data_IF_371676169893
#
_entry.id   IF_371676169893
#
_cell.length_a   1.000
_cell.length_b   1.000
_cell.length_c   1.000
_cell.angle_alpha   90.00
_cell.angle_beta   90.00
_cell.angle_gamma   90.00
#
_symmetry.space_group_name_H-M   'P 1'
#
loop_
_entity.id
_entity.type
_entity.pdbx_description
1 polymer ?
#
# COMPACT_ATOMS: atom_id res chain seq x y z
N UNK A 1 2.64 0.10 -19.50
CA UNK A 1 1.38 0.01 -18.38
C UNK A 1 2.21 -0.69 -17.50
N UNK A 2 2.52 -0.28 -16.44
CA UNK A 2 2.97 -1.05 -15.45
C UNK A 2 2.32 -2.05 -14.27
N UNK A 3 0.76 -2.54 -14.21
CA UNK A 3 0.11 -2.83 -13.38
C UNK A 3 -0.94 -3.57 -13.95
N UNK A 4 0.04 -4.45 -15.11
CA UNK A 4 -0.97 -5.72 -16.05
C UNK A 4 -1.09 -7.01 -14.98
N UNK A 5 -0.44 -7.24 -14.28
CA UNK A 5 -0.69 -8.48 -13.65
C UNK A 5 -2.03 -9.12 -13.36
N UNK A 6 -2.93 -8.32 -12.62
CA UNK A 6 -4.33 -7.90 -11.93
C UNK A 6 -5.52 -8.57 -13.21
N UNK A 7 -5.06 -7.64 -14.58
CA UNK A 7 -5.87 -7.54 -15.81
C UNK A 7 -5.57 -9.00 -16.31
N UNK A 8 -4.45 -9.50 -15.95
CA UNK A 8 -3.98 -11.13 -17.44
C UNK A 8 -5.22 -11.73 -17.21
N UNK A 9 -5.45 -12.60 -15.82
CA UNK A 9 -7.19 -13.22 -16.01
C UNK A 9 -8.11 -12.98 -17.07
N UNK A 10 -8.49 -11.83 -17.46
CA UNK A 10 -9.17 -11.10 -17.54
C UNK A 10 -9.26 -10.64 -19.29
N UNK A 11 -8.03 -10.12 -19.49
CA UNK A 11 -6.90 -9.97 -20.74
C UNK A 11 -7.52 -11.55 -21.33
N UNK A 12 -6.56 -12.48 -21.24
CA UNK A 12 -6.36 -14.07 -21.49
C UNK A 12 -7.94 -14.30 -21.71
N UNK A 13 -9.31 -14.36 -20.83
CA UNK A 13 -10.54 -14.88 -21.61
C UNK A 13 -11.06 -13.68 -22.21
N UNK A 14 -10.84 -12.45 -22.08
CA UNK A 14 -11.74 -12.02 -22.86
C UNK A 14 -11.32 -11.92 -24.65
N UNK A 15 -10.38 -12.29 -24.92
CA UNK A 15 -9.55 -13.00 -26.16
C UNK A 15 -10.57 -14.58 -27.08
N UNK A 16 -10.88 -15.48 -25.62
CA UNK A 16 -11.71 -16.57 -25.52
C UNK A 16 -13.07 -16.49 -25.68
N UNK A 17 -13.37 -15.34 -24.76
CA UNK A 17 -15.29 -15.71 -24.24
C UNK A 17 -15.63 -14.25 -24.70
N UNK A 18 -14.92 -13.41 -25.82
CA UNK A 18 -15.17 -11.71 -25.69
C UNK A 18 -15.41 -10.88 -24.36
N UNK A 19 -15.49 -9.77 -24.94
CA UNK A 19 -15.13 -8.70 -23.51
C UNK A 19 -16.52 -8.70 -22.70
N UNK A 20 -17.34 -8.62 -22.80
CA UNK A 20 -18.38 -8.58 -22.05
C UNK A 20 -18.39 -9.64 -20.94
N UNK A 21 -18.51 -10.86 -21.07
CA UNK A 21 -18.08 -12.55 -20.03
C UNK A 21 -16.74 -11.93 -19.29
N UNK A 22 -15.63 -11.48 -20.09
CA UNK A 22 -14.56 -10.89 -19.33
C UNK A 22 -14.92 -10.23 -18.20
N UNK A 23 -15.84 -9.12 -18.82
CA UNK A 23 -15.76 -7.91 -17.68
C UNK A 23 -16.70 -8.50 -16.39
N UNK A 24 -17.62 -9.54 -17.03
CA UNK A 24 -17.93 -10.12 -15.31
C UNK A 24 -17.14 -11.06 -15.02
N UNK A 25 -16.09 -11.73 -15.42
CA UNK A 25 -14.95 -12.44 -14.91
C UNK A 25 -14.20 -11.42 -13.81
N UNK A 26 -13.88 -10.56 -14.42
CA UNK A 26 -13.07 -9.41 -13.29
C UNK A 26 -13.86 -8.79 -12.55
N UNK A 27 -15.16 -8.28 -12.18
CA UNK A 27 -15.97 -8.29 -11.07
C UNK A 27 -15.76 -9.42 -10.18
N UNK A 28 -16.09 -10.25 -10.65
CA UNK A 28 -15.95 -12.06 -9.78
C UNK A 28 -14.85 -11.79 -9.33
N UNK A 29 -13.38 -11.78 -10.06
CA UNK A 29 -12.47 -11.89 -9.96
C UNK A 29 -11.89 -11.07 -8.81
N UNK A 30 -12.17 -9.93 -8.37
CA UNK A 30 -11.84 -8.43 -7.32
C UNK A 30 -12.49 -8.56 -6.52
N UNK A 31 -13.94 -9.24 -6.51
CA UNK A 31 -14.75 -9.54 -5.33
C UNK A 31 -13.80 -10.74 -4.11
N UNK A 32 -13.11 -11.79 -4.66
CA UNK A 32 -12.88 -12.82 -4.55
C UNK A 32 -11.62 -12.17 -3.55
N UNK A 33 -10.94 -11.26 -4.30
CA UNK A 33 -9.48 -10.54 -3.74
C UNK A 33 -10.23 -9.66 -2.43
N UNK A 34 -11.09 -8.80 -2.41
CA UNK A 34 -11.75 -8.36 -1.45
C UNK A 34 -12.45 -9.43 -0.23
N UNK A 35 -12.71 -10.25 -0.70
CA UNK A 35 -13.19 -11.20 0.39
C UNK A 35 -12.14 -12.22 0.53
N UNK A 36 -10.98 -12.64 0.04
CA UNK A 36 -9.80 -12.62 0.75
C UNK A 36 -9.06 -12.12 1.44
N UNK A 37 -9.13 -10.58 1.67
CA UNK A 37 -8.65 -9.72 2.21
C UNK A 37 -8.89 -9.57 3.53
N UNK A 38 -9.70 -9.38 3.39
CA UNK A 38 -11.08 -9.46 4.80
C UNK A 38 -11.34 -10.78 5.71
N UNK A 39 -11.02 -11.66 4.77
CA UNK A 39 -11.07 -13.12 5.89
C UNK A 39 -9.95 -13.33 6.13
N UNK A 40 -8.24 -12.90 5.93
CA UNK A 40 -7.04 -12.31 6.19
C UNK A 40 -7.00 -11.46 7.73
N UNK A 41 -8.01 -10.66 7.34
CA UNK A 41 -7.39 -9.75 8.79
C UNK A 41 -8.51 -10.42 9.44
N UNK A 42 -9.70 -10.53 9.50
CA UNK A 42 -10.48 -11.35 10.52
C UNK A 42 -9.81 -12.49 10.97
N UNK A 43 -9.01 -13.46 10.56
CA UNK A 43 -8.29 -14.61 10.80
C UNK A 43 -7.12 -13.70 11.85
N UNK A 44 -6.66 -12.91 11.68
CA UNK A 44 -5.34 -11.96 12.19
C UNK A 44 -5.68 -11.64 13.39
N UNK A 45 -6.95 -10.79 13.53
CA UNK A 45 -7.14 -9.97 14.57
C UNK A 45 -8.47 -10.96 15.70
N UNK A 46 -8.39 -11.52 15.48
CA UNK A 46 -9.49 -12.59 16.33
C UNK A 46 -10.91 -11.92 17.21
N UNK A 47 -10.63 -10.79 17.49
CA UNK A 47 -11.96 -10.15 18.31
C UNK A 47 -11.82 -8.42 17.66
N UNK A 48 -12.33 -8.81 16.34
CA UNK A 48 -12.67 -7.17 15.38
C UNK A 48 -14.44 -7.38 15.79
N UNK A 49 -14.69 -6.01 16.82
CA UNK A 49 -15.96 -5.64 16.87
C UNK A 49 -15.78 -4.80 15.04
N UNK A 50 -17.35 -4.96 14.58
CA UNK A 50 -18.13 -4.67 13.15
C UNK A 50 -17.58 -3.20 13.30
N UNK A 51 -17.56 -2.25 14.24
CA UNK A 51 -17.28 -0.79 14.18
C UNK A 51 -16.12 -0.28 14.23
N UNK A 52 -15.15 -1.47 14.31
CA UNK A 52 -13.73 -1.25 13.61
C UNK A 52 -13.77 -1.16 12.13
N UNK A 53 -14.58 -2.15 11.90
CA UNK A 53 -14.12 -2.84 10.16
C UNK A 53 -14.53 -1.45 9.38
N UNK A 54 -16.20 -0.81 9.92
CA UNK A 54 -16.12 0.24 9.26
C UNK A 54 -15.42 1.84 9.27
N UNK A 55 -14.98 1.82 10.78
CA UNK A 55 -13.94 2.83 10.79
C UNK A 55 -12.67 2.83 9.66
N UNK A 56 -12.01 1.36 9.70
CA UNK A 56 -10.70 0.95 8.86
C UNK A 56 -11.37 1.15 7.09
N UNK A 57 -12.78 0.71 6.73
CA UNK A 57 -13.07 1.07 5.39
C UNK A 57 -12.93 2.61 5.05
N UNK A 58 -13.59 3.24 5.76
CA UNK A 58 -14.27 4.82 5.68
C UNK A 58 -12.81 5.58 5.88
N UNK A 59 -12.17 5.27 6.85
CA UNK A 59 -10.90 6.40 7.25
C UNK A 59 -10.10 6.43 5.97
N UNK A 60 -9.96 8.08 5.91
CA UNK A 60 -8.61 7.73 5.22
C UNK A 60 -7.50 9.07 5.91
N UNK A 61 -7.90 9.21 7.03
CA UNK A 61 -6.76 10.01 7.80
C UNK A 61 -7.70 11.36 7.95
N UNK A 62 -6.67 12.59 9.13
CA UNK A 62 -7.52 13.46 9.32
C UNK A 62 -6.75 14.96 7.89
N UNK A 63 -6.38 14.53 6.92
CA UNK A 63 -6.12 15.59 5.95
C UNK A 63 -7.36 16.09 5.45
N UNK A 64 -8.28 15.61 5.01
CA UNK A 64 -10.10 15.91 5.01
C UNK A 64 -10.32 17.36 6.06
N UNK A 65 -9.80 17.04 6.86
CA UNK A 65 -9.79 18.59 7.72
C UNK A 65 -9.00 19.77 7.87
N UNK A 66 -7.77 19.32 7.31
CA UNK A 66 -6.43 20.28 6.72
C UNK A 66 -7.22 20.88 5.66
N UNK A 67 -7.87 20.06 4.67
CA UNK A 67 -8.84 21.14 3.40
C UNK A 67 -9.75 21.92 3.60
N UNK A 68 -10.80 21.62 4.87
CA UNK A 68 -11.78 22.31 5.07
C UNK A 68 -11.24 23.28 5.85
N UNK A 69 -10.06 23.38 6.50
CA UNK A 69 -9.73 24.53 7.30
C UNK A 69 -9.02 25.70 6.07
N UNK A 70 -8.24 24.83 5.01
CA UNK A 70 -8.23 25.41 3.97
C UNK A 70 -8.81 26.51 3.22
N UNK A 71 -10.03 25.38 2.79
CA UNK A 71 -11.05 26.54 2.32
C UNK A 71 -11.85 27.27 3.05
N UNK A 72 -11.69 27.40 3.96
CA UNK A 72 -12.47 28.07 5.38
C UNK A 72 -11.70 29.61 5.27
N UNK A 73 -10.38 29.35 5.39
CA UNK A 73 -9.48 30.68 5.27
C UNK A 73 -9.36 31.51 4.12
N UNK A 74 -9.52 30.56 2.56
CA UNK A 74 -9.64 31.48 1.93
C UNK A 74 -10.71 31.34 1.23
N UNK A 75 -11.72 31.35 1.40
CA UNK A 75 -13.10 31.84 1.74
C UNK A 75 -13.79 30.98 0.44
N UNK A 76 -13.47 29.45 0.52
CA UNK A 76 -13.79 28.69 -0.83
C UNK A 76 -14.81 28.01 -0.27
N UNK A 77 -15.50 27.20 -0.46
CA UNK A 77 -16.54 26.18 -0.52
C UNK A 77 -16.02 25.06 -0.03
N UNK A 78 -16.69 24.57 1.42
CA UNK A 78 -16.17 23.48 2.26
C UNK A 78 -15.91 22.51 1.96
N UNK A 79 -16.87 21.91 1.07
CA UNK A 79 -16.98 20.82 0.01
C UNK A 79 -16.97 20.94 -1.29
N UNK A 80 -16.30 21.36 -2.12
CA UNK A 80 -15.93 21.53 -3.47
C UNK A 80 -16.76 20.34 -4.23
N UNK A 81 -17.88 20.36 -4.32
CA UNK A 81 -18.78 19.79 -5.13
C UNK A 81 -17.99 19.44 -5.95
N UNK A 82 -17.87 18.01 -6.75
CA UNK A 82 -17.00 17.59 -8.05
C UNK A 82 -15.64 17.63 -8.41
N UNK A 83 -15.21 17.80 -7.17
CA UNK A 83 -13.55 17.67 -7.29
C UNK A 83 -13.43 15.76 -6.54
N UNK A 84 -12.25 15.18 -7.51
CA UNK A 84 -11.91 13.90 -7.20
C UNK A 84 -11.25 13.59 -5.79
N UNK A 85 -10.57 14.71 -5.22
CA UNK A 85 -10.27 13.97 -4.30
C UNK A 85 -10.51 15.30 -3.44
N UNK A 86 -10.15 15.03 -2.41
CA UNK A 86 -10.66 16.27 -0.83
C UNK A 86 -9.73 16.00 -0.12
N UNK A 87 -8.92 14.98 -0.17
CA UNK A 87 -7.23 15.62 0.56
C UNK A 87 -6.19 15.74 0.04
N UNK A 88 -6.37 16.76 -0.68
CA UNK A 88 -4.96 17.15 -1.44
C UNK A 88 -4.45 18.47 -0.95
N UNK A 89 -5.17 19.20 0.72
CA UNK A 89 -4.48 20.43 1.69
C UNK A 89 -2.34 19.88 1.56
N UNK A 90 -2.00 19.13 1.09
CA UNK A 90 -0.58 18.99 1.47
C UNK A 90 -0.05 18.73 0.54
N UNK A 91 -0.22 19.18 -0.94
CA UNK A 91 -0.44 19.07 -2.20
C UNK A 91 -0.07 17.54 -2.48
N UNK A 92 1.15 17.09 -2.53
CA UNK A 92 1.10 15.94 -3.58
C UNK A 92 1.08 14.95 -1.96
N UNK A 93 1.20 15.09 -1.18
CA UNK A 93 1.34 14.13 -0.47
C UNK A 93 -0.52 14.01 0.33
N UNK A 94 -1.15 12.57 -0.03
CA UNK A 94 -1.87 12.31 0.83
C UNK A 94 -2.30 10.73 0.57
N UNK A 95 -3.22 9.99 1.61
CA UNK A 95 -3.53 8.90 2.00
C UNK A 95 -5.02 8.65 1.64
N UNK A 96 -5.57 8.24 0.78
CA UNK A 96 -6.86 7.53 0.19
C UNK A 96 -7.38 6.48 1.14
N UNK A 97 -8.67 6.23 1.58
CA UNK A 97 -9.24 5.56 2.26
C UNK A 97 -9.26 4.36 1.49
N UNK A 98 -9.39 3.21 1.92
CA UNK A 98 -9.41 1.66 1.77
C UNK A 98 -10.52 1.93 0.63
N UNK A 99 -11.50 2.45 0.99
CA UNK A 99 -12.93 2.40 -0.06
C UNK A 99 -12.57 3.56 -1.28
N UNK A 100 -11.88 4.63 -1.44
CA UNK A 100 -11.30 5.41 -2.42
C UNK A 100 -9.93 4.54 -3.22
N UNK A 101 -9.04 3.53 -2.19
CA UNK A 101 -8.45 2.70 -2.89
C UNK A 101 -8.80 1.51 -3.87
N UNK A 102 -10.24 1.34 -3.26
CA UNK A 102 -10.91 -0.08 -4.07
C UNK A 102 -11.51 0.52 -5.44
N UNK A 103 -11.86 1.93 -5.29
CA UNK A 103 -12.39 2.52 -6.62
C UNK A 103 -11.08 2.64 -7.52
N UNK A 104 -10.09 3.34 -7.48
CA UNK A 104 -9.31 4.14 -8.18
C UNK A 104 -7.87 3.08 -8.39
N UNK A 105 -7.21 2.74 -7.49
CA UNK A 105 -6.13 1.43 -7.49
C UNK A 105 -6.37 0.20 -6.70
N UNK A 106 -7.52 -0.54 -6.96
CA UNK A 106 -7.79 -1.45 -6.38
C UNK A 106 -6.40 -2.73 -6.95
N UNK A 107 -6.80 -3.28 -8.04
CA UNK A 107 -5.54 -3.43 -9.01
C UNK A 107 -3.78 -3.32 -8.07
N UNK A 108 -3.74 -2.93 -7.52
CA UNK A 108 -2.61 -2.43 -6.39
C UNK A 108 -2.35 -2.69 -5.26
N UNK A 109 -3.43 -2.05 -5.00
CA UNK A 109 -3.75 -1.74 -3.31
C UNK A 109 -4.53 -3.71 -2.73
N UNK A 110 -5.13 -4.34 -3.17
CA UNK A 110 -6.03 -5.72 -2.91
C UNK A 110 -4.46 -6.73 -2.91
N UNK A 111 -3.48 -6.98 -3.79
CA UNK A 111 -2.89 -8.03 -3.81
C UNK A 111 -1.92 -7.17 -2.25
N UNK A 112 -1.49 -6.27 -2.30
CA UNK A 112 -0.43 -5.38 -1.33
C UNK A 112 -1.44 -5.67 -0.04
N UNK A 113 -2.48 -5.57 -0.03
CA UNK A 113 -2.83 -6.01 1.29
C UNK A 113 -2.99 -7.27 1.80
N UNK A 114 -3.16 -8.35 0.81
CA UNK A 114 -3.10 -9.32 1.51
C UNK A 114 -1.66 -10.09 1.15
N UNK A 115 -1.14 -9.56 0.74
CA UNK A 115 0.40 -9.76 0.81
C UNK A 115 1.35 -9.37 2.16
N UNK A 116 0.86 -8.19 2.80
CA UNK A 116 1.08 -8.23 4.09
C UNK A 116 0.43 -8.66 5.34
N UNK A 117 -0.95 -8.77 5.25
CA UNK A 117 -1.38 -9.83 5.88
C UNK A 117 -1.20 -11.33 5.55
N UNK A 118 -0.62 -12.32 4.45
CA UNK A 118 -0.44 -12.84 5.05
C UNK A 118 1.25 -12.83 5.80
N UNK A 119 2.09 -12.16 5.30
CA UNK A 119 3.38 -11.75 6.05
C UNK A 119 3.11 -11.69 7.65
N UNK A 120 1.76 -10.67 7.78
CA UNK A 120 1.77 -10.67 9.64
C UNK A 120 1.58 -11.75 10.24
N UNK A 121 0.96 -12.73 9.40
CA UNK A 121 0.43 -14.35 10.05
C UNK A 121 1.45 -15.50 10.05
N UNK A 122 2.70 -14.99 8.83
CA UNK A 122 4.08 -15.63 9.43
C UNK A 122 4.60 -15.55 10.41
N UNK A 123 5.49 -16.56 11.45
CA UNK A 123 6.23 -16.47 12.18
C UNK A 123 7.56 -15.89 12.07
N UNK A 124 7.66 -16.46 11.03
CA UNK A 124 9.15 -16.12 10.20
C UNK A 124 9.35 -15.60 8.70
N UNK A 125 10.95 -15.59 7.88
CA UNK A 125 11.08 -14.60 6.81
C UNK A 125 11.54 -15.73 5.92
N UNK A 126 11.13 -17.02 5.88
CA UNK A 126 11.18 -17.94 4.83
C UNK A 126 10.49 -17.92 3.39
N UNK A 127 9.73 -17.06 3.80
CA UNK A 127 8.59 -16.87 2.24
C UNK A 127 8.60 -15.37 1.88
N UNK A 128 8.82 -14.39 2.66
CA UNK A 128 8.84 -13.02 2.42
C UNK A 128 9.16 -13.00 1.00
N UNK A 129 10.74 -13.21 0.80
CA UNK A 129 11.15 -12.96 -0.74
C UNK A 129 9.88 -13.46 -2.20
N UNK A 130 9.17 -14.14 -1.53
CA UNK A 130 8.39 -14.78 -2.57
C UNK A 130 7.13 -13.92 -2.68
N UNK A 131 6.64 -13.56 -1.43
CA UNK A 131 5.83 -12.93 -1.29
C UNK A 131 6.04 -11.56 -1.99
N UNK A 132 7.26 -10.77 -1.71
CA UNK A 132 8.02 -9.46 -2.26
C UNK A 132 7.52 -9.65 -3.90
N UNK A 133 8.00 -10.70 -4.21
CA UNK A 133 8.22 -11.19 -5.85
C UNK A 133 7.00 -11.27 -6.46
N UNK A 134 6.33 -11.64 -5.71
CA UNK A 134 4.57 -11.87 -6.38
C UNK A 134 3.76 -10.38 -6.55
N UNK A 135 4.15 -9.60 -6.03
CA UNK A 135 3.77 -8.29 -6.00
C UNK A 135 3.99 -7.40 -6.76
N UNK A 136 5.64 -7.73 -7.68
CA UNK A 136 6.24 -6.79 -8.85
C UNK A 136 5.13 -6.53 -10.19
N UNK A 137 4.91 -7.79 -10.22
CA UNK A 137 3.97 -7.40 -11.61
C UNK A 137 2.71 -6.68 -11.24
N UNK A 138 2.18 -6.12 -9.87
CA UNK A 138 0.97 -5.87 -9.72
C UNK A 138 1.14 -4.00 -9.42
N UNK A 139 2.57 -4.24 -8.65
CA UNK A 139 2.98 -2.20 -8.90
C UNK A 139 4.44 -1.99 -8.53
N UNK A 140 5.15 -1.60 -8.46
CA UNK A 140 6.73 -1.29 -7.95
C UNK A 140 6.38 -0.57 -6.38
N UNK A 141 5.21 0.72 -6.93
CA UNK A 141 5.25 1.26 -4.85
C UNK A 141 4.29 0.11 -4.32
N UNK A 142 3.74 -0.59 -4.30
CA UNK A 142 3.39 -1.63 -3.05
C UNK A 142 5.00 -2.67 -2.65
N UNK A 143 4.95 -2.78 -4.01
CA UNK A 143 6.37 -3.90 -3.25
C UNK A 143 7.19 -3.09 -2.10
N UNK A 144 7.49 -1.82 -2.65
CA UNK A 144 8.50 -0.69 -2.12
C UNK A 144 7.89 -0.68 -0.85
N UNK A 145 6.84 -0.27 -0.33
CA UNK A 145 6.56 -0.39 1.02
C UNK A 145 6.61 -1.91 1.41
N UNK A 146 6.21 -2.97 1.13
CA UNK A 146 6.19 -4.41 1.78
C UNK A 146 7.86 -4.34 1.70
N UNK A 147 8.24 -4.16 1.08
CA UNK A 147 9.89 -4.19 0.61
C UNK A 147 10.47 -3.57 2.43
N UNK A 148 9.92 -2.72 2.85
CA UNK A 148 10.49 -1.60 4.10
C UNK A 148 10.08 -2.49 5.01
N UNK A 149 8.57 -2.93 5.17
CA UNK A 149 7.94 -3.65 6.36
C UNK A 149 9.02 -4.96 6.92
N UNK A 150 9.39 -5.36 5.23
CA UNK A 150 10.44 -6.98 5.41
C UNK A 150 11.34 -6.08 6.29
N UNK A 151 12.19 -5.09 5.72
CA UNK A 151 13.54 -4.68 6.09
C UNK A 151 13.31 -3.92 7.61
N UNK A 152 12.42 -3.55 7.94
CA UNK A 152 12.26 -3.06 9.59
C UNK A 152 12.09 -4.40 10.38
N UNK A 153 11.28 -5.25 9.99
CA UNK A 153 11.39 -6.25 10.77
C UNK A 153 11.93 -7.11 10.78
N UNK A 154 13.14 -7.22 9.95
CA UNK A 154 14.35 -8.01 9.86
C UNK A 154 15.27 -7.10 11.07
N UNK A 155 15.31 -5.82 11.33
CA UNK A 155 16.26 -5.73 12.11
C UNK A 155 15.77 -5.32 13.26
N UNK A 156 14.67 -4.96 13.40
CA UNK A 156 14.29 -4.32 15.18
C UNK A 156 13.39 -5.49 15.51
N UNK A 157 12.94 -7.13 14.35
CA UNK A 157 12.33 -7.83 15.20
C UNK A 157 10.35 -7.64 14.79
N UNK A 158 9.92 -8.56 14.66
CA UNK A 158 8.16 -8.64 14.94
C UNK A 158 7.75 -7.71 16.17
N UNK A 159 8.51 -8.15 17.01
CA UNK A 159 8.09 -7.21 18.00
C UNK A 159 8.79 -5.74 18.49
N UNK A 160 9.66 -5.54 17.92
CA UNK A 160 10.04 -4.10 17.55
C UNK A 160 11.00 -4.45 19.32
N UNK A 161 10.89 -4.81 19.92
CA UNK A 161 11.54 -4.86 21.32
C UNK A 161 13.49 -5.61 21.35
N UNK A 162 13.48 -6.06 20.22
CA UNK A 162 14.87 -6.90 19.73
C UNK A 162 16.39 -6.16 19.08
N UNK A 163 17.30 -5.95 19.88
CA UNK A 163 18.19 -5.05 19.44
C UNK A 163 18.52 -6.27 17.72
N UNK A 164 19.51 -5.26 17.02
CA UNK A 164 19.40 -5.80 15.61
C UNK A 164 19.75 -7.16 15.86
N UNK A 165 19.31 -8.07 15.08
CA UNK A 165 19.82 -9.48 14.86
C UNK A 165 20.39 -10.25 13.92
N UNK A 166 21.31 -9.76 12.82
CA UNK A 166 22.20 -10.52 11.85
C UNK A 166 21.44 -12.10 11.49
N UNK A 167 21.16 -12.76 12.59
CA UNK A 167 20.65 -14.14 12.41
C UNK A 167 19.32 -13.83 11.59
N UNK A 168 18.74 -13.42 11.61
CA UNK A 168 17.71 -13.00 10.88
C UNK A 168 17.15 -13.35 9.90
N UNK A 169 18.46 -12.46 9.10
CA UNK A 169 18.94 -12.47 7.67
C UNK A 169 19.68 -13.78 7.01
N UNK A 170 19.60 -14.59 7.96
CA UNK A 170 20.13 -16.21 7.72
C UNK A 170 18.75 -16.74 6.93
N UNK A 171 18.02 -16.50 7.45
CA UNK A 171 16.55 -16.99 7.71
C UNK A 171 15.86 -16.80 6.33
N UNK A 172 16.35 -15.68 5.68
CA UNK A 172 16.04 -14.97 4.05
C UNK A 172 16.85 -16.13 3.06
N UNK A 173 17.78 -16.24 3.69
CA UNK A 173 18.34 -17.89 2.29
C UNK A 173 17.92 -19.01 2.41
N UNK A 174 16.07 -19.10 1.83
CA UNK A 174 15.81 -20.24 1.63
C UNK A 174 15.41 -20.25 0.39
N UNK A 175 14.62 -21.41 0.07
CA UNK A 175 14.86 -21.81 -1.61
C UNK A 175 13.15 -21.02 -1.94
N UNK A 176 12.29 -21.02 -1.44
CA UNK A 176 11.34 -19.84 -1.61
C UNK A 176 12.20 -18.67 -2.15
N UNK A 177 12.75 -18.52 -1.48
CA UNK A 177 13.01 -16.54 -1.38
C UNK A 177 13.84 -16.55 -2.69
N UNK A 178 14.75 -17.12 -2.73
CA UNK A 178 15.82 -17.48 -4.30
C UNK A 178 14.99 -17.32 -5.30
N UNK A 179 13.56 -18.47 -5.24
CA UNK A 179 13.47 -18.51 -6.35
C UNK A 179 11.89 -17.41 -7.24
N UNK A 180 11.74 -16.82 -5.52
CA UNK A 180 10.64 -15.62 -5.92
C UNK A 180 12.08 -14.80 -6.43
N UNK A 181 12.70 -14.00 -5.87
CA UNK A 181 14.20 -13.09 -6.68
C UNK A 181 14.36 -13.47 -8.17
N UNK A 182 14.54 -14.48 -8.31
CA UNK A 182 14.62 -14.88 -10.12
C UNK A 182 13.60 -14.80 -10.65
N UNK A 183 12.47 -15.27 -10.21
CA UNK A 183 11.14 -14.85 -11.10
C UNK A 183 11.01 -12.87 -11.24
N UNK A 184 11.42 -12.49 -10.25
CA UNK A 184 11.04 -11.23 -10.81
C UNK A 184 11.99 -10.58 -11.87
N UNK A 185 13.07 -10.98 -12.51
CA UNK A 185 13.84 -10.92 -13.34
C UNK A 185 13.28 -10.23 -14.75
N UNK A 186 12.50 -11.35 -15.05
CA UNK A 186 11.88 -11.40 -16.34
C UNK A 186 10.90 -9.92 -16.47
N UNK A 187 10.13 -10.00 -15.50
CA UNK A 187 9.40 -8.66 -15.17
C UNK A 187 10.68 -7.25 -15.04
N UNK A 188 11.14 -7.37 -14.10
CA UNK A 188 12.44 -6.62 -14.52
C UNK A 188 12.96 -5.91 -15.71
N UNK A 189 13.09 -6.99 -16.64
CA UNK A 189 13.83 -6.76 -17.96
C UNK A 189 12.80 -6.22 -18.76
N UNK A 190 11.43 -7.11 -18.90
CA UNK A 190 10.56 -6.61 -19.48
C UNK A 190 10.55 -4.76 -19.33
N UNK A 191 10.20 -4.66 -18.07
CA UNK A 191 10.02 -3.18 -18.05
C UNK A 191 10.80 -2.12 -18.06
N UNK A 192 12.41 -2.78 -18.28
CA UNK A 192 13.20 -1.74 -18.30
C UNK A 192 13.88 -2.08 -19.91
N UNK A 193 13.12 -2.62 -20.66
CA UNK A 193 12.88 -2.52 -22.16
C UNK A 193 12.10 -1.81 -22.68
N UNK A 194 10.93 -1.21 -22.46
CA UNK A 194 9.75 -0.91 -22.24
C UNK A 194 9.80 0.84 -21.85
N UNK A 195 10.75 0.89 -21.17
CA UNK A 195 11.03 2.02 -20.83
C UNK A 195 11.13 3.26 -22.13
N UNK A 196 9.91 3.64 -22.19
CA UNK A 196 10.04 4.97 -23.10
C UNK A 196 11.48 6.26 -22.09
N UNK A 197 12.16 6.28 -23.23
CA UNK A 197 13.36 7.34 -22.35
C UNK A 197 13.31 8.68 -21.45
N UNK A 198 11.99 8.42 -21.25
CA UNK A 198 11.89 9.08 -19.55
C UNK A 198 12.13 8.23 -18.45
N UNK A 199 13.39 8.26 -17.50
CA UNK A 199 13.64 7.71 -16.89
C UNK A 199 13.00 8.05 -15.19
N UNK A 200 12.95 7.12 -14.10
CA UNK A 200 12.34 7.48 -12.75
C UNK A 200 12.40 8.76 -12.82
N UNK A 201 11.40 9.80 -12.93
CA UNK A 201 11.51 10.92 -12.42
C UNK A 201 11.45 10.62 -10.96
N UNK A 202 11.43 10.92 -9.63
CA UNK A 202 11.05 11.03 -8.69
C UNK A 202 10.69 12.90 -8.97
N UNK A 203 9.12 12.60 -8.86
CA UNK A 203 8.52 13.56 -9.30
C UNK A 203 8.32 14.48 -7.84
N UNK A 204 9.50 15.40 -7.06
CA UNK A 204 10.13 15.63 -6.01
C UNK A 204 9.49 17.10 -6.09
N UNK A 205 9.48 17.50 -5.04
CA UNK A 205 10.12 18.61 -4.38
C UNK A 205 10.79 19.85 -5.60
N UNK A 206 12.03 18.96 -6.09
CA UNK A 206 12.55 19.65 -7.20
C UNK A 206 12.31 20.01 -8.24
N UNK A 207 10.63 19.94 -8.75
CA UNK A 207 9.97 20.45 -9.77
C UNK A 207 9.24 21.95 -9.17
N UNK A 208 9.20 22.09 -7.87
CA UNK A 208 9.08 23.60 -7.69
C UNK A 208 9.74 24.02 -6.30
N UNK A 209 10.96 23.72 -6.81
CA UNK A 209 12.05 24.87 -6.34
C UNK A 209 12.11 24.81 -4.97
N UNK A 210 11.39 24.51 -4.24
CA UNK A 210 11.09 24.32 -2.31
C UNK A 210 11.42 23.34 -1.61
N UNK A 211 12.21 23.32 -1.46
CA UNK A 211 12.75 21.50 -0.60
C UNK A 211 11.76 21.99 0.96
N UNK A 212 12.04 22.99 1.40
CA UNK A 212 11.84 23.26 2.95
C UNK A 212 9.94 23.23 3.35
N UNK A 213 9.63 23.54 2.03
CA UNK A 213 7.95 23.26 2.02
C UNK A 213 7.14 22.43 2.11
N UNK A 214 8.73 21.57 1.14
CA UNK A 214 7.79 20.52 0.46
C UNK A 214 8.27 19.14 2.05
N UNK A 215 9.36 19.40 2.76
CA UNK A 215 9.63 18.72 4.22
C UNK A 215 8.61 19.20 5.17
N UNK A 216 8.02 20.45 4.85
CA UNK A 216 6.87 21.08 5.77
C UNK A 216 5.84 20.31 5.52
N UNK A 217 5.25 20.20 4.94
CA UNK A 217 4.61 19.61 3.87
C UNK A 217 4.00 17.89 3.85
N UNK A 218 5.25 17.47 4.00
CA UNK A 218 5.27 15.84 4.29
C UNK A 218 5.59 15.95 6.12
N UNK A 219 6.07 16.15 7.06
CA UNK A 219 5.59 16.65 8.56
C UNK A 219 4.30 17.04 8.42
N UNK A 220 3.46 18.01 8.33
CA UNK A 220 2.17 17.83 8.57
C UNK A 220 1.59 17.05 8.18
N UNK A 221 1.40 15.63 6.33
CA UNK A 221 1.45 15.57 6.31
C UNK A 221 0.91 14.18 7.41
N UNK A 222 2.48 13.53 7.84
CA UNK A 222 2.39 12.65 8.73
C UNK A 222 1.94 12.71 10.21
N UNK A 223 1.57 13.79 10.10
CA UNK A 223 0.84 14.30 11.33
C UNK A 223 -0.60 14.11 11.68
N UNK A 224 -1.01 14.82 10.58
CA UNK A 224 -2.21 14.79 10.33
C UNK A 224 -3.34 13.67 10.25
N UNK A 225 -2.61 12.15 9.12
CA UNK A 225 -2.71 11.41 9.04
C UNK A 225 -2.40 10.65 10.10
N UNK A 226 -1.69 10.41 11.17
CA UNK A 226 -0.64 9.33 11.58
C UNK A 226 -1.56 9.56 13.21
N UNK A 227 -1.40 11.05 13.44
CA UNK A 227 -1.39 11.16 14.62
C UNK A 227 -2.56 10.23 15.90
N UNK A 228 -3.59 10.32 15.05
CA UNK A 228 -5.26 9.91 15.29
C UNK A 228 -4.57 8.77 15.52
N UNK A 229 -3.81 7.55 14.39
CA UNK A 229 -3.16 6.09 15.58
C UNK A 229 -2.45 6.45 16.33
N UNK A 230 -1.60 7.19 16.56
CA UNK A 230 -0.62 7.17 18.02
C UNK A 230 -1.44 7.45 19.24
N UNK A 231 -2.28 8.25 19.08
CA UNK A 231 -3.62 8.23 20.11
C UNK A 231 -4.66 7.40 20.73
N UNK A 232 -4.62 6.31 19.84
CA UNK A 232 -5.83 5.21 19.61
C UNK A 232 -4.74 3.94 20.40
N UNK A 233 -3.79 4.09 19.58
CA UNK A 233 -2.77 2.97 20.06
C UNK A 233 -2.41 2.35 21.34
N UNK A 234 -2.28 1.68 22.19
CA UNK A 234 -2.30 1.31 23.37
C UNK A 234 -0.72 1.35 23.69
N UNK A 235 -0.34 1.42 24.77
CA UNK A 235 1.48 2.02 24.69
C UNK A 235 2.37 0.72 24.54
N UNK A 236 1.69 -0.57 24.30
CA UNK A 236 2.21 -2.00 23.55
C UNK A 236 2.72 -1.55 22.03
N UNK A 237 1.97 -1.32 21.79
CA UNK A 237 1.83 -1.53 20.37
C UNK A 237 2.16 0.13 19.69
N UNK A 238 2.64 1.25 20.32
CA UNK A 238 3.30 2.30 19.53
C UNK A 238 4.50 2.29 18.77
N UNK A 239 5.65 1.19 18.87
CA UNK A 239 6.51 1.56 18.28
C UNK A 239 6.36 0.44 16.82
N UNK A 240 5.47 -0.10 16.87
CA UNK A 240 4.84 -0.67 15.47
C UNK A 240 3.82 0.23 14.35
N UNK A 241 3.63 1.47 15.19
CA UNK A 241 3.30 2.13 14.61
C UNK A 241 4.23 3.39 14.14
N UNK A 242 4.86 3.60 14.76
CA UNK A 242 6.24 4.75 14.26
C UNK A 242 6.90 4.31 13.46
N UNK A 243 7.03 3.16 13.33
CA UNK A 243 7.88 2.19 12.10
C UNK A 243 7.02 2.13 11.11
N UNK A 244 5.68 2.28 10.86
CA UNK A 244 4.86 2.44 9.58
C UNK A 244 5.23 3.64 8.85
N UNK A 245 5.79 4.45 9.53
CA UNK A 245 5.72 5.49 8.82
C UNK A 245 7.71 6.59 8.72
#
# INVERSE_FOLDING_TARGET
>A
NYYFAFWLPGAYLGKIIGFKLASIFMLIWQTIFVMLFFYYVIRYMKDIKYRYFFIFIAFGGLNVIGQVIENLINGTSIMPIGTAHIDTSMGIFCMSSFVTQLFWVFNQSLPAWIAVMLYLQQKDYKTCGYFFALLVPFGPFPMIGFLYLIFCNIIFGKDLNSLINFKRFKELLTIPNFFGCISVLPIVFMYTLNESKKGIWFVTAYQNGDLANTIINYVLFVILEFLVYIVIINKKNYKQVIMCF
#
